data_IF_598910022183
#
_entry.id   IF_598910022183
#
_cell.length_a   1.000
_cell.length_b   1.000
_cell.length_c   1.000
_cell.angle_alpha   90.00
_cell.angle_beta   90.00
_cell.angle_gamma   90.00
#
_symmetry.space_group_name_H-M   'P 1'
#
loop_
_entity.id
_entity.type
_entity.pdbx_description
1 polymer ?
#
# COMPACT_ATOMS: atom_id res chain seq x y z
N UNK A 1 4.76 6.65 -25.32
CA UNK A 1 5.87 6.41 -24.11
C UNK A 1 5.97 5.09 -24.38
N UNK A 2 6.97 4.26 -24.59
CA UNK A 2 7.39 2.58 -24.06
C UNK A 2 8.26 2.74 -22.80
N UNK A 3 7.79 1.22 -22.19
CA UNK A 3 8.49 0.95 -21.21
C UNK A 3 10.03 -0.06 -22.06
N UNK A 4 10.86 1.03 -21.82
CA UNK A 4 12.51 0.60 -22.55
C UNK A 4 12.72 0.30 -21.03
N UNK A 5 13.85 -1.10 -21.27
CA UNK A 5 14.66 -1.28 -19.83
C UNK A 5 15.79 -0.60 -20.03
N UNK A 6 16.04 -0.09 -18.52
CA UNK A 6 17.95 -0.10 -18.17
C UNK A 6 18.51 0.56 -19.18
N UNK A 7 18.04 2.27 -19.27
CA UNK A 7 18.53 3.24 -18.87
C UNK A 7 18.84 3.39 -16.97
N UNK A 8 20.23 4.21 -16.99
CA UNK A 8 20.40 4.67 -15.33
C UNK A 8 21.40 5.31 -15.50
N UNK A 9 21.21 6.52 -14.38
CA UNK A 9 22.38 7.71 -14.76
C UNK A 9 23.57 8.43 -14.24
N UNK A 10 24.30 9.27 -15.29
CA UNK A 10 26.11 9.63 -14.84
C UNK A 10 26.06 11.34 -14.09
N UNK A 11 26.08 10.80 -12.95
CA UNK A 11 26.64 11.67 -12.16
C UNK A 11 27.15 11.43 -10.71
N UNK A 12 27.59 11.84 -10.01
CA UNK A 12 27.84 11.90 -8.36
C UNK A 12 28.42 10.58 -7.93
N UNK A 13 29.30 10.17 -8.07
CA UNK A 13 30.17 8.72 -7.43
C UNK A 13 31.20 9.13 -7.11
N UNK A 14 31.43 9.80 -5.96
CA UNK A 14 32.79 10.34 -5.20
C UNK A 14 32.54 11.00 -3.64
N UNK A 15 32.60 10.77 -2.63
CA UNK A 15 32.61 11.21 -1.39
C UNK A 15 32.46 12.66 -1.70
N UNK A 16 31.31 12.97 -0.78
CA UNK A 16 30.52 14.16 -0.60
C UNK A 16 29.72 14.27 0.91
N UNK A 17 29.88 14.74 1.85
CA UNK A 17 29.61 15.01 3.13
C UNK A 17 27.86 14.94 3.31
N UNK A 18 27.54 16.24 2.00
CA UNK A 18 26.44 16.60 1.44
C UNK A 18 25.18 15.26 1.66
N UNK A 19 25.86 14.24 1.27
CA UNK A 19 24.92 12.97 0.90
C UNK A 19 24.50 12.01 1.91
N UNK A 20 25.26 12.27 2.63
CA UNK A 20 24.78 11.56 3.96
C UNK A 20 23.55 12.11 4.74
N UNK A 21 23.91 13.43 4.99
CA UNK A 21 22.43 14.41 5.20
C UNK A 21 21.18 14.11 4.13
N UNK A 22 21.72 14.43 3.08
CA UNK A 22 20.30 13.97 2.49
C UNK A 22 19.89 12.65 2.34
N UNK A 23 20.74 11.57 2.90
CA UNK A 23 20.10 9.95 2.92
C UNK A 23 19.33 10.25 4.43
N UNK A 24 19.91 10.64 5.08
CA UNK A 24 19.39 11.22 6.86
C UNK A 24 18.41 11.74 6.75
N UNK A 25 17.82 13.20 6.05
CA UNK A 25 16.95 14.30 5.73
C UNK A 25 15.80 13.36 4.90
N UNK A 26 16.13 12.35 3.90
CA UNK A 26 14.77 11.24 3.10
C UNK A 26 14.49 10.74 4.09
N UNK A 27 15.34 9.53 5.01
CA UNK A 27 14.89 8.52 5.77
C UNK A 27 13.99 9.02 6.90
N UNK A 28 14.49 10.43 7.51
CA UNK A 28 13.93 11.03 8.85
C UNK A 28 12.56 11.39 8.51
N UNK A 29 12.62 12.34 7.08
CA UNK A 29 11.34 12.81 6.38
C UNK A 29 10.08 11.53 6.08
N UNK A 30 10.69 10.95 5.54
CA UNK A 30 9.49 9.91 4.80
C UNK A 30 9.20 8.87 6.23
N UNK A 31 9.76 8.71 7.29
CA UNK A 31 9.69 8.11 8.52
C UNK A 31 8.39 9.21 9.31
N UNK A 32 8.37 10.35 8.88
CA UNK A 32 7.35 11.24 9.45
C UNK A 32 6.24 11.12 8.39
N UNK A 33 6.33 11.79 7.07
CA UNK A 33 5.19 11.41 6.23
C UNK A 33 4.45 10.50 5.82
N UNK A 34 5.19 8.91 5.67
CA UNK A 34 4.26 7.56 5.52
C UNK A 34 3.43 7.57 6.40
N UNK A 35 2.16 7.90 6.18
CA UNK A 35 0.71 7.93 6.79
C UNK A 35 0.59 6.25 7.65
N UNK A 36 0.43 6.49 8.81
CA UNK A 36 0.10 4.94 9.86
C UNK A 36 -1.05 4.09 9.18
N UNK A 37 -0.77 4.22 8.07
CA UNK A 37 -1.90 2.79 7.82
C UNK A 37 -1.10 1.53 7.98
N UNK A 38 -2.66 0.44 7.82
CA UNK A 38 -2.79 -0.80 8.27
C UNK A 38 -1.36 -1.76 8.33
N UNK A 39 -0.41 -1.28 8.31
CA UNK A 39 0.58 -1.58 7.53
C UNK A 39 1.79 -1.87 9.11
N UNK A 40 1.13 -1.21 9.74
CA UNK A 40 2.51 -0.73 11.00
C UNK A 40 1.84 -2.02 12.31
N UNK A 41 1.27 -2.96 12.02
CA UNK A 41 0.36 -3.70 12.87
C UNK A 41 1.25 -5.16 12.87
N UNK A 42 2.16 -5.58 12.27
CA UNK A 42 2.74 -6.88 11.81
C UNK A 42 4.33 -6.35 12.13
N UNK A 43 4.75 -6.26 13.52
CA UNK A 43 6.15 -6.41 13.76
C UNK A 43 7.44 -6.00 12.42
N UNK A 44 8.03 -6.56 12.86
CA UNK A 44 9.35 -6.70 11.62
C UNK A 44 9.40 -6.48 10.12
N UNK A 45 8.04 -6.59 10.12
CA UNK A 45 7.70 -7.22 8.79
C UNK A 45 7.28 -5.44 8.35
N UNK A 46 6.50 -4.56 9.22
CA UNK A 46 6.32 -3.31 9.19
C UNK A 46 7.60 -2.60 8.59
N UNK A 47 8.87 -2.82 9.40
CA UNK A 47 10.05 -2.03 8.93
C UNK A 47 10.71 -2.53 7.52
N UNK A 48 10.48 -3.56 7.59
CA UNK A 48 10.43 -4.02 5.57
C UNK A 48 9.96 -3.80 4.69
N UNK A 49 7.91 -3.09 5.03
CA UNK A 49 7.51 -2.44 4.18
C UNK A 49 7.99 -1.09 4.30
N UNK A 50 7.95 -0.42 5.48
CA UNK A 50 8.47 1.04 5.31
C UNK A 50 10.16 0.84 4.57
N UNK A 51 11.40 0.33 4.50
CA UNK A 51 11.91 0.07 3.85
C UNK A 51 11.57 -0.06 2.07
N UNK A 52 10.54 -0.81 2.09
CA UNK A 52 10.20 -0.55 0.50
C UNK A 52 9.19 0.20 0.01
N UNK A 53 8.81 1.17 1.13
CA UNK A 53 8.24 2.78 1.13
C UNK A 53 8.86 3.94 0.53
N UNK A 54 10.17 3.85 1.37
CA UNK A 54 11.49 4.94 1.78
C UNK A 54 12.31 3.87 0.15
N UNK A 55 11.84 3.44 -0.48
CA UNK A 55 12.86 2.86 -1.37
C UNK A 55 12.22 3.16 -3.12
N UNK A 56 10.71 3.32 -2.80
CA UNK A 56 9.89 3.69 -4.20
C UNK A 56 9.36 4.91 -4.24
N UNK A 57 10.38 5.88 -5.12
CA UNK A 57 9.88 6.79 -5.48
C UNK A 57 8.94 5.89 -7.32
N UNK A 58 7.76 6.15 -7.05
CA UNK A 58 6.82 6.82 -8.49
C UNK A 58 7.48 7.87 -8.34
N UNK A 59 7.86 8.27 -9.74
CA UNK A 59 8.20 9.68 -9.90
C UNK A 59 6.76 10.44 -9.90
N UNK A 60 6.46 11.43 -8.85
CA UNK A 60 5.53 12.16 -9.12
C UNK A 60 6.05 13.34 -10.19
N UNK A 61 5.39 12.81 -11.50
CA UNK A 61 5.11 13.83 -12.74
C UNK A 61 4.01 14.14 -12.19
N UNK A 62 3.64 15.47 -12.15
CA UNK A 62 2.62 16.33 -12.53
C UNK A 62 1.35 16.10 -13.52
N UNK A 63 0.20 14.73 -13.11
CA UNK A 63 -0.23 14.08 -14.67
C UNK A 63 -1.16 15.26 -14.14
N UNK A 64 -1.56 16.32 -13.58
CA UNK A 64 -2.07 17.48 -13.58
C UNK A 64 -2.38 17.63 -15.19
N UNK A 65 -1.24 18.33 -15.72
CA UNK A 65 -1.55 19.18 -17.27
C UNK A 65 -1.82 18.54 -18.18
N UNK A 66 -1.84 17.31 -18.45
CA UNK A 66 -1.69 16.29 -19.67
C UNK A 66 -3.02 15.76 -19.43
N UNK A 67 -3.56 15.12 -18.06
CA UNK A 67 -4.23 14.40 -17.67
C UNK A 67 -6.19 15.13 -17.79
N UNK A 68 -5.90 16.39 -17.40
CA UNK A 68 -6.64 17.16 -17.31
C UNK A 68 -7.03 18.42 -18.68
N UNK A 69 -5.90 18.24 -19.84
CA UNK A 69 -6.31 18.06 -20.81
C UNK A 69 -7.23 17.37 -21.68
N UNK A 70 -6.75 15.99 -21.39
CA UNK A 70 -7.70 15.29 -22.23
C UNK A 70 -8.90 14.87 -21.56
N UNK A 71 -9.17 15.21 -19.87
CA UNK A 71 -10.48 15.29 -19.53
C UNK A 71 -11.15 16.06 -19.62
N UNK A 72 -10.79 17.34 -20.12
CA UNK A 72 -11.22 18.22 -20.16
C UNK A 72 -11.75 17.59 -21.93
N UNK A 73 -11.03 17.96 -22.84
CA UNK A 73 -11.30 17.17 -24.17
C UNK A 73 -12.83 16.48 -23.71
N UNK A 74 -12.70 15.05 -23.23
CA UNK A 74 -13.55 14.12 -23.10
C UNK A 74 -14.74 14.52 -22.03
N UNK A 75 -14.83 15.80 -20.99
CA UNK A 75 -15.86 16.28 -20.88
C UNK A 75 -16.92 17.41 -21.49
N UNK A 76 -15.96 18.14 -21.89
CA UNK A 76 -16.38 18.54 -23.52
C UNK A 76 -17.87 17.83 -24.08
N UNK A 77 -16.64 16.74 -24.57
CA UNK A 77 -17.38 15.95 -25.69
C UNK A 77 -18.43 14.89 -24.99
N UNK A 78 -18.44 14.77 -23.37
CA UNK A 78 -19.71 14.66 -22.88
C UNK A 78 -20.78 15.23 -22.75
N UNK A 79 -20.45 16.25 -22.30
CA UNK A 79 -21.27 17.34 -22.23
C UNK A 79 -21.75 18.26 -23.36
N UNK A 80 -21.48 17.55 -24.69
CA UNK A 80 -22.33 17.95 -25.55
C UNK A 80 -23.22 16.62 -25.61
N UNK A 81 -23.03 15.58 -25.13
CA UNK A 81 -23.97 14.58 -25.45
C UNK A 81 -25.34 14.08 -24.33
N UNK A 82 -25.12 15.12 -23.48
CA UNK A 82 -26.16 14.69 -22.10
C UNK A 82 -26.74 15.96 -22.24
N UNK A 83 -27.81 16.14 -23.17
CA UNK A 83 -29.19 16.95 -22.79
C UNK A 83 -30.41 16.94 -22.28
N UNK A 84 -30.21 15.17 -21.94
CA UNK A 84 -31.26 14.26 -21.94
C UNK A 84 -31.62 13.20 -20.85
N UNK A 85 -32.75 14.28 -19.79
CA UNK A 85 -32.72 13.69 -18.34
C UNK A 85 -32.66 12.16 -18.13
N UNK A 86 -31.68 11.48 -17.44
CA UNK A 86 -31.72 10.09 -17.19
C UNK A 86 -33.11 9.95 -15.81
N UNK A 87 -34.07 8.86 -16.79
CA UNK A 87 -35.04 8.45 -15.67
C UNK A 87 -35.28 7.55 -14.43
N UNK A 88 -35.11 8.16 -12.98
CA UNK A 88 -35.03 7.07 -12.13
C UNK A 88 -35.86 5.67 -12.28
N UNK A 89 -35.56 4.50 -11.79
CA UNK A 89 -36.40 3.59 -11.71
C UNK A 89 -37.74 3.83 -11.50
N UNK A 90 -38.21 4.51 -9.78
CA UNK A 90 -39.58 5.07 -9.91
C UNK A 90 -40.20 5.93 -10.97
N UNK A 91 -39.60 6.81 -11.59
CA UNK A 91 -39.94 7.63 -13.04
C UNK A 91 -40.75 6.53 -13.72
N UNK A 92 -39.72 6.00 -14.49
CA UNK A 92 -40.02 4.82 -15.27
C UNK A 92 -41.16 3.88 -14.85
N UNK A 93 -41.39 3.73 -13.70
CA UNK A 93 -42.57 2.58 -12.98
C UNK A 93 -44.07 3.60 -13.79
N UNK A 94 -44.05 4.82 -13.29
CA UNK A 94 -45.04 5.89 -12.61
C UNK A 94 -45.30 5.80 -14.92
N UNK A 95 -44.00 5.92 -15.89
CA UNK A 95 -44.07 5.86 -17.05
C UNK A 95 -45.08 4.31 -17.56
N UNK A 96 -44.74 3.06 -16.98
CA UNK A 96 -45.30 2.41 -17.29
C UNK A 96 -46.87 2.36 -17.03
N UNK A 97 -46.95 2.40 -15.81
CA UNK A 97 -48.71 2.81 -15.24
C UNK A 97 -49.38 3.74 -15.80
N UNK A 98 -48.58 4.96 -16.55
CA UNK A 98 -49.54 5.98 -17.20
C UNK A 98 -50.00 5.25 -18.65
N UNK A 99 -48.94 4.11 -19.45
CA UNK A 99 -49.46 3.89 -20.65
C UNK A 99 -50.20 2.87 -20.50
N UNK A 100 -49.71 1.89 -19.26
CA UNK A 100 -50.65 0.61 -19.10
C UNK A 100 -52.26 1.39 -19.34
N UNK A 101 -52.85 2.64 -18.18
CA UNK A 101 -54.33 2.86 -18.35
C UNK A 101 -54.65 3.83 -19.47
N UNK A 102 -53.48 3.86 -20.90
CA UNK A 102 -53.66 4.56 -22.13
C UNK A 102 -53.25 3.38 -23.34
N UNK A 103 -53.70 1.93 -22.62
CA UNK A 103 -53.76 0.47 -23.33
C UNK A 103 -54.93 0.13 -23.59
N UNK A 104 -55.36 -0.43 -24.40
CA UNK A 104 -56.66 -1.47 -24.78
C UNK A 104 -56.16 -2.16 -25.65
N UNK A 105 -56.40 -3.83 -25.13
CA UNK A 105 -56.28 -5.24 -25.30
C UNK A 105 -54.41 -5.26 -26.09
N UNK A 106 -53.76 -4.70 -24.90
CA UNK A 106 -52.50 -4.44 -25.19
C UNK A 106 -52.00 -3.65 -26.32
N UNK A 107 -52.45 -3.06 -26.30
CA UNK A 107 -52.11 -2.02 -27.91
C UNK A 107 -52.10 -0.51 -27.26
N UNK A 108 -51.22 0.69 -27.72
CA UNK A 108 -51.60 1.60 -26.99
C UNK A 108 -52.31 2.51 -28.07
N UNK A 109 -53.18 3.45 -27.49
CA UNK A 109 -53.88 4.87 -28.02
C UNK A 109 -52.70 5.53 -28.94
N UNK A 110 -53.11 5.62 -30.11
CA UNK A 110 -52.30 6.90 -31.39
C UNK A 110 -51.69 7.93 -30.98
N UNK A 111 -50.72 8.38 -30.16
CA UNK A 111 -49.88 9.57 -29.66
C UNK A 111 -49.54 9.25 -28.61
N UNK A 112 -49.99 8.53 -27.76
CA UNK A 112 -49.18 8.07 -26.37
C UNK A 112 -47.93 8.35 -25.80
N UNK A 113 -47.36 8.02 -26.78
CA UNK A 113 -45.76 8.03 -26.73
C UNK A 113 -45.43 8.60 -26.55
N UNK A 114 -45.96 10.01 -27.63
CA UNK A 114 -45.39 11.31 -28.28
C UNK A 114 -45.66 11.74 -26.46
N UNK A 115 -47.17 11.85 -26.27
CA UNK A 115 -47.51 12.62 -24.99
C UNK A 115 -46.63 12.16 -23.77
N UNK A 116 -46.41 11.27 -23.38
CA UNK A 116 -45.21 10.39 -22.41
C UNK A 116 -44.17 11.14 -22.68
N UNK A 117 -43.60 11.27 -23.87
CA UNK A 117 -42.01 11.40 -24.18
C UNK A 117 -42.03 13.65 -24.32
N UNK A 118 -42.99 14.13 -23.70
CA UNK A 118 -43.13 15.31 -24.00
C UNK A 118 -43.39 16.15 -22.36
N UNK A 119 -44.41 14.90 -21.68
CA UNK A 119 -44.64 14.96 -20.32
C UNK A 119 -43.35 14.86 -19.56
N UNK A 120 -42.31 14.13 -19.85
CA UNK A 120 -41.51 14.14 -19.13
C UNK A 120 -40.20 14.13 -19.95
N UNK A 121 -40.13 15.19 -20.64
CA UNK A 121 -38.36 15.72 -21.45
C UNK A 121 -37.58 14.71 -22.13
N UNK A 122 -38.15 13.51 -22.24
CA UNK A 122 -37.23 12.26 -23.18
C UNK A 122 -37.73 11.78 -24.52
N UNK A 123 -36.27 11.55 -24.82
CA UNK A 123 -36.89 11.58 -26.25
C UNK A 123 -38.04 9.91 -26.54
N UNK A 124 -38.25 10.40 -27.83
CA UNK A 124 -39.81 8.95 -27.78
C UNK A 124 -39.50 7.67 -27.61
N UNK A 125 -38.49 7.37 -28.09
CA UNK A 125 -37.35 5.59 -28.02
C UNK A 125 -37.32 5.16 -26.62
N UNK A 126 -36.85 6.07 -25.95
CA UNK A 126 -37.25 5.63 -24.20
C UNK A 126 -38.08 5.34 -23.86
N UNK A 127 -39.37 6.36 -24.12
CA UNK A 127 -40.72 5.32 -23.63
C UNK A 127 -41.31 4.29 -24.30
N UNK A 128 -40.71 4.09 -25.42
CA UNK A 128 -41.09 3.02 -26.36
C UNK A 128 -40.45 1.88 -25.67
N UNK A 129 -38.96 2.33 -24.87
CA UNK A 129 -38.78 0.92 -24.91
C UNK A 129 -39.25 0.65 -23.30
N UNK A 130 -39.17 1.70 -22.58
CA UNK A 130 -39.99 1.30 -21.56
C UNK A 130 -41.19 0.52 -21.77
N UNK A 131 -42.17 0.82 -22.71
CA UNK A 131 -43.63 -0.02 -23.29
C UNK A 131 -43.52 -1.31 -23.42
N UNK A 132 -42.30 -1.51 -24.13
CA UNK A 132 -41.63 -2.97 -24.46
C UNK A 132 -41.47 -3.79 -23.16
N UNK A 133 -40.83 -2.96 -22.26
CA UNK A 133 -40.60 -3.56 -21.41
C UNK A 133 -41.31 -4.16 -20.75
N UNK A 134 -42.46 -3.38 -19.78
CA UNK A 134 -43.78 -3.43 -19.46
C UNK A 134 -44.73 -4.83 -20.17
N UNK A 135 -44.80 -4.25 -21.39
CA UNK A 135 -45.73 -5.26 -22.25
C UNK A 135 -45.26 -7.21 -22.24
N UNK A 136 -43.69 -7.17 -22.06
CA UNK A 136 -42.78 -8.17 -21.55
C UNK A 136 -43.01 -8.61 -20.25
N UNK A 137 -42.81 -7.97 -19.46
CA UNK A 137 -42.40 -8.61 -18.24
C UNK A 137 -43.80 -8.89 -17.89
N UNK A 138 -45.21 -8.08 -17.66
CA UNK A 138 -46.64 -8.71 -17.48
C UNK A 138 -46.76 -10.09 -18.05
N UNK A 139 -46.08 -10.04 -18.99
CA UNK A 139 -46.25 -12.05 -19.58
C UNK A 139 -45.55 -12.79 -18.63
N UNK A 140 -44.84 -12.63 -18.24
CA UNK A 140 -44.06 -13.20 -16.89
C UNK A 140 -44.04 -12.80 -15.46
N UNK A 141 -45.64 -12.13 -15.17
CA UNK A 141 -46.17 -11.87 -14.15
C UNK A 141 -45.90 -10.76 -13.24
N UNK A 142 -44.70 -9.88 -14.03
CA UNK A 142 -44.43 -8.79 -12.93
C UNK A 142 -44.34 -7.38 -13.61
N UNK A 143 -43.33 -6.27 -13.06
CA UNK A 143 -43.73 -5.27 -13.64
C UNK A 143 -42.15 -4.26 -13.55
N UNK A 144 -40.96 -5.49 -14.28
CA UNK A 144 -39.55 -4.64 -14.34
C UNK A 144 -39.33 -3.81 -15.26
N UNK A 145 -39.48 -2.74 -15.23
CA UNK A 145 -38.98 -1.72 -15.79
C UNK A 145 -37.67 -0.80 -16.00
N UNK A 146 -36.90 -1.74 -14.85
CA UNK A 146 -35.87 -0.84 -14.02
C UNK A 146 -34.70 -0.04 -15.20
N UNK A 147 -33.89 -0.05 -14.75
CA UNK A 147 -32.60 0.54 -15.61
C UNK A 147 -31.60 -0.89 -16.22
N UNK A 148 -31.38 -1.70 -17.17
CA UNK A 148 -30.29 -2.19 -17.73
C UNK A 148 -29.06 -1.69 -17.65
N UNK A 149 -28.65 -0.36 -17.47
CA UNK A 149 -27.28 0.17 -17.33
C UNK A 149 -26.71 0.02 -16.15
N UNK A 150 -27.37 -0.19 -15.13
CA UNK A 150 -26.70 -0.71 -13.49
C UNK A 150 -25.84 -2.11 -13.58
N UNK A 151 -24.90 -2.30 -13.56
CA UNK A 151 -24.15 -3.55 -13.49
C UNK A 151 -23.26 -3.97 -15.01
N UNK A 152 -24.06 -3.17 -15.54
CA UNK A 152 -23.23 -3.77 -17.34
C UNK A 152 -22.37 -2.57 -17.42
N UNK A 153 -21.31 -1.74 -15.96
CA UNK A 153 -20.27 -0.99 -16.78
C UNK A 153 -19.05 -1.33 -16.70
N UNK A 154 -18.99 -2.51 -16.30
CA UNK A 154 -17.39 -3.23 -16.54
C UNK A 154 -17.20 -4.57 -17.75
N UNK A 155 -16.22 -4.43 -18.10
CA UNK A 155 -15.46 -6.10 -18.83
C UNK A 155 -15.93 -7.34 -17.80
N UNK A 156 -17.00 -8.49 -18.59
CA UNK A 156 -17.25 -9.46 -17.98
C UNK A 156 -16.17 -10.11 -16.99
N UNK A 157 -15.56 -10.43 -16.21
CA UNK A 157 -14.84 -10.74 -15.45
C UNK A 157 -14.60 -12.92 -15.88
N UNK A 158 -13.42 -13.43 -16.55
CA UNK A 158 -13.59 -14.07 -16.51
C UNK A 158 -13.26 -14.86 -15.42
N UNK A 159 -14.12 -15.71 -14.51
CA UNK A 159 -13.49 -16.77 -13.53
C UNK A 159 -13.53 -17.76 -14.18
N UNK A 160 -12.42 -18.74 -13.59
CA UNK A 160 -12.03 -19.85 -14.09
C UNK A 160 -12.92 -20.74 -12.73
N UNK A 161 -13.90 -21.72 -13.62
CA UNK A 161 -14.19 -22.73 -13.07
C UNK A 161 -13.19 -23.45 -11.59
N UNK A 162 -13.42 -23.18 -10.66
CA UNK A 162 -12.56 -23.43 -9.38
C UNK A 162 -12.97 -24.83 -8.88
N UNK A 163 -14.09 -25.44 -9.33
CA UNK A 163 -13.97 -27.37 -9.18
C UNK A 163 -13.43 -28.08 -10.33
N UNK A 164 -13.54 -27.04 -11.44
CA UNK A 164 -12.34 -27.75 -12.43
C UNK A 164 -10.67 -27.38 -11.92
N UNK A 165 -10.63 -26.84 -10.95
CA UNK A 165 -9.02 -26.62 -10.88
C UNK A 165 -8.63 -27.80 -9.40
N UNK A 166 -9.74 -28.13 -8.72
CA UNK A 166 -9.57 -28.85 -7.97
C UNK A 166 -9.64 -30.30 -8.17
N UNK A 167 -10.01 -30.59 -8.89
CA UNK A 167 -9.99 -31.85 -9.86
C UNK A 167 -8.44 -32.09 -10.79
N UNK A 168 -7.43 -30.88 -10.93
CA UNK A 168 -6.69 -31.19 -12.08
C UNK A 168 -5.46 -31.94 -10.59
N UNK A 169 -4.65 -32.69 -10.71
CA UNK A 169 -3.53 -33.48 -10.25
C UNK A 169 -2.36 -32.49 -9.59
N UNK A 170 -1.96 -31.87 -8.56
CA UNK A 170 -0.90 -30.93 -7.88
C UNK A 170 0.34 -31.12 -8.70
N UNK A 171 0.97 -31.51 -9.95
CA UNK A 171 2.01 -31.57 -11.03
C UNK A 171 1.50 -30.31 -12.15
N UNK A 172 0.33 -30.41 -12.09
CA UNK A 172 -0.65 -29.44 -12.82
C UNK A 172 -1.03 -27.93 -13.01
N UNK A 173 -0.92 -28.06 -11.43
CA UNK A 173 -1.10 -26.75 -10.67
C UNK A 173 0.05 -25.96 -10.40
N UNK A 174 1.21 -26.73 -10.09
CA UNK A 174 2.65 -26.18 -9.42
C UNK A 174 2.99 -25.06 -10.34
N UNK A 175 2.67 -24.66 -11.30
CA UNK A 175 2.58 -23.11 -11.90
C UNK A 175 1.66 -22.40 -12.75
N UNK A 176 1.69 -20.98 -12.70
CA UNK A 176 0.61 -20.47 -12.73
C UNK A 176 0.82 -20.39 -14.09
N UNK A 177 1.56 -20.65 -15.26
CA UNK A 177 1.88 -20.54 -16.59
C UNK A 177 1.37 -22.19 -16.97
N UNK A 178 1.74 -23.61 -16.16
CA UNK A 178 0.93 -24.75 -16.55
C UNK A 178 -0.74 -24.50 -16.13
N UNK A 179 -0.89 -24.33 -15.02
CA UNK A 179 -2.16 -23.71 -14.62
C UNK A 179 -3.30 -22.84 -15.74
N UNK A 180 -2.64 -21.64 -16.27
CA UNK A 180 -3.30 -21.25 -17.19
C UNK A 180 -3.74 -21.67 -18.31
N UNK A 181 -2.61 -22.99 -19.22
CA UNK A 181 -2.22 -23.62 -20.11
C UNK A 181 -3.26 -24.52 -20.03
N UNK A 182 -3.69 -25.10 -18.64
CA UNK A 182 -4.81 -26.09 -18.75
C UNK A 182 -6.28 -25.81 -18.32
N UNK A 183 -5.92 -24.63 -17.78
CA UNK A 183 -7.52 -24.19 -17.44
C UNK A 183 -7.92 -22.88 -18.59
N UNK A 184 -7.17 -23.05 -19.82
CA UNK A 184 -7.79 -22.06 -20.92
C UNK A 184 -7.52 -20.53 -20.25
N UNK A 185 -7.44 -20.03 -19.42
CA UNK A 185 -7.18 -18.87 -18.76
C UNK A 185 -5.66 -17.73 -18.94
N UNK A 186 -5.49 -16.76 -19.11
CA UNK A 186 -4.42 -15.99 -18.96
C UNK A 186 -3.88 -16.24 -17.56
N UNK A 187 -2.26 -16.01 -18.28
CA UNK A 187 -0.81 -16.12 -16.87
C UNK A 187 -1.82 -14.78 -15.87
N UNK A 188 -2.15 -13.97 -16.28
CA UNK A 188 -2.63 -12.41 -15.47
C UNK A 188 -3.78 -12.80 -14.81
N UNK A 189 -4.66 -13.89 -15.04
CA UNK A 189 -5.97 -13.60 -14.71
C UNK A 189 -5.61 -14.79 -13.76
N UNK A 190 -5.44 -15.57 -13.74
CA UNK A 190 -4.57 -16.88 -12.55
C UNK A 190 -3.95 -16.08 -11.80
N UNK A 191 -2.98 -15.09 -11.75
CA UNK A 191 -2.04 -14.02 -11.15
C UNK A 191 -3.13 -13.47 -9.78
N UNK A 192 -3.74 -12.70 -10.78
CA UNK A 192 -5.12 -11.82 -9.81
C UNK A 192 -5.50 -12.93 -9.12
N UNK A 193 -6.28 -13.84 -9.58
CA UNK A 193 -6.57 -15.15 -8.28
C UNK A 193 -5.88 -15.76 -7.61
N UNK A 194 -4.61 -16.09 -7.75
CA UNK A 194 -3.44 -16.40 -6.96
C UNK A 194 -3.37 -15.14 -5.43
N UNK A 195 -3.79 -13.90 -6.01
CA UNK A 195 -3.47 -12.71 -4.72
C UNK A 195 -5.24 -13.23 -4.33
N UNK A 196 -6.34 -12.94 -4.69
CA UNK A 196 -7.26 -13.29 -3.85
C UNK A 196 -7.31 -14.21 -3.04
N UNK A 197 -6.79 -15.40 -3.69
CA UNK A 197 -6.86 -16.93 -2.73
C UNK A 197 -5.68 -17.11 -1.69
N UNK A 198 -4.74 -16.25 -1.61
CA UNK A 198 -3.86 -15.96 -0.73
C UNK A 198 -4.13 -15.77 0.22
N UNK A 199 -5.21 -14.22 -0.04
CA UNK A 199 -5.96 -13.62 1.21
C UNK A 199 -6.97 -14.17 1.95
N UNK A 200 -7.66 -15.28 0.88
CA UNK A 200 -8.90 -16.11 1.89
C UNK A 200 -8.21 -17.77 2.29
N UNK A 201 -6.95 -17.68 1.83
CA UNK A 201 -6.35 -18.97 2.31
C UNK A 201 -5.86 -18.78 3.43
N UNK A 202 -5.30 -17.87 3.95
CA UNK A 202 -4.52 -17.15 5.33
C UNK A 202 -6.04 -17.09 6.24
N UNK A 203 -6.99 -16.30 6.06
CA UNK A 203 -8.34 -16.40 6.65
C UNK A 203 -8.80 -17.73 6.85
N UNK A 204 -9.09 -18.82 6.02
CA UNK A 204 -9.25 -20.30 6.29
C UNK A 204 -8.46 -20.98 7.04
N UNK A 205 -6.99 -20.83 6.84
CA UNK A 205 -5.67 -21.22 7.87
C UNK A 205 -5.90 -21.54 9.18
N UNK A 206 -6.24 -19.19 9.42
CA UNK A 206 -7.21 -19.43 11.08
C UNK A 206 -8.26 -20.08 11.46
N UNK A 207 -9.54 -20.07 10.78
CA UNK A 207 -10.81 -20.80 10.62
C UNK A 207 -10.28 -21.98 10.82
N UNK A 208 -9.73 -22.79 9.78
CA UNK A 208 -9.49 -24.33 10.12
C UNK A 208 -8.77 -24.99 11.50
N UNK A 209 -8.58 -24.07 12.13
CA UNK A 209 -7.90 -24.81 13.40
C UNK A 209 -9.61 -25.32 14.06
N UNK A 210 -10.07 -26.28 13.97
CA UNK A 210 -10.92 -26.83 14.96
C UNK A 210 -10.97 -27.32 15.83
N UNK A 211 -10.13 -27.48 16.34
CA UNK A 211 -9.46 -27.65 17.67
C UNK A 211 -8.48 -26.60 18.10
N UNK A 212 -9.12 -25.90 19.04
CA UNK A 212 -7.86 -24.81 20.33
C UNK A 212 -6.66 -24.96 20.70
N UNK A 213 -5.77 -25.30 19.30
CA UNK A 213 -4.28 -25.83 20.19
C UNK A 213 -3.99 -24.58 21.43
N UNK A 214 -3.85 -25.17 22.54
CA UNK A 214 -3.56 -24.46 23.65
C UNK A 214 -2.16 -23.30 23.46
N UNK A 215 -1.30 -23.87 22.64
CA UNK A 215 -0.11 -23.12 22.70
C UNK A 215 -0.62 -21.62 21.30
N UNK A 216 -1.27 -21.85 20.76
CA UNK A 216 -1.84 -20.36 19.78
C UNK A 216 -2.61 -19.70 20.38
N UNK A 217 -2.28 -18.67 21.16
CA UNK A 217 -2.64 -17.58 22.05
C UNK A 217 -2.69 -16.33 20.84
N UNK A 218 -3.61 -15.70 20.53
CA UNK A 218 -3.80 -14.48 20.04
C UNK A 218 -2.54 -13.85 21.06
N UNK A 219 -1.53 -12.86 20.65
CA UNK A 219 -1.09 -11.82 20.99
C UNK A 219 -1.29 -10.26 21.04
N UNK A 220 -2.00 -10.03 21.79
CA UNK A 220 -2.28 -8.13 21.10
C UNK A 220 -0.84 -7.32 21.08
N UNK A 221 0.17 -7.70 21.08
CA UNK A 221 1.39 -7.12 20.99
C UNK A 221 1.19 -5.39 21.39
N UNK A 222 0.26 -5.16 21.86
CA UNK A 222 -0.41 -3.86 22.53
C UNK A 222 1.28 -3.14 22.74
N UNK A 223 1.79 -3.98 24.07
CA UNK A 223 2.87 -3.59 24.73
C UNK A 223 3.88 -3.54 23.89
N UNK A 224 4.55 -4.03 22.88
CA UNK A 224 5.31 -4.20 22.14
C UNK A 224 6.19 -3.68 21.25
N UNK A 225 7.30 -3.08 21.14
CA UNK A 225 8.49 -1.94 20.69
C UNK A 225 9.43 -3.05 19.53
N UNK A 226 8.99 -3.35 18.36
CA UNK A 226 9.78 -3.64 17.48
C UNK A 226 10.60 -3.02 17.10
N UNK A 227 12.19 -3.23 17.36
CA UNK A 227 13.41 -2.89 16.95
C UNK A 227 14.09 -3.40 15.67
N UNK A 228 14.79 -2.73 14.56
CA UNK A 228 15.41 -3.47 13.18
C UNK A 228 16.85 -2.88 13.35
N UNK A 229 17.34 -2.92 12.59
CA UNK A 229 18.94 -2.34 11.88
C UNK A 229 18.99 -2.30 10.38
N UNK A 230 18.85 -1.11 9.80
CA UNK A 230 18.76 -1.89 8.61
C UNK A 230 20.05 -0.54 8.00
N UNK A 231 20.53 -0.88 6.72
CA UNK A 231 21.12 -0.17 5.42
C UNK A 231 19.92 0.50 4.62
N UNK A 232 20.29 1.80 4.75
CA UNK A 232 19.22 2.64 3.56
C UNK A 232 20.13 2.92 2.60
N UNK A 233 20.38 3.10 1.48
CA UNK A 233 20.88 3.58 -0.04
C UNK A 233 20.31 4.53 -0.34
N UNK A 234 21.22 5.75 -0.96
CA UNK A 234 20.73 7.04 -1.61
C UNK A 234 20.62 6.88 -3.00
N UNK A 235 20.92 5.61 -3.55
CA UNK A 235 20.58 5.35 -5.05
C UNK A 235 20.29 3.90 -4.83
N UNK A 236 18.86 3.25 -5.10
CA UNK A 236 18.66 2.01 -5.23
C UNK A 236 20.25 1.72 -7.08
N UNK A 237 20.83 0.15 -6.69
CA UNK A 237 21.13 -0.23 -7.65
C UNK A 237 20.54 -0.43 -9.61
N UNK A 238 19.50 -0.91 -9.36
CA UNK A 238 18.65 -0.80 -10.10
C UNK A 238 17.11 0.07 -10.62
N UNK A 239 17.25 0.87 -11.42
CA UNK A 239 16.25 1.73 -11.46
C UNK A 239 15.37 1.46 -12.75
N UNK A 240 13.97 2.08 -12.72
CA UNK A 240 13.13 1.23 -14.35
C UNK A 240 12.74 3.28 -14.57
N UNK A 241 12.89 3.94 -15.57
CA UNK A 241 12.60 5.11 -16.26
C UNK A 241 11.56 5.03 -17.25
N UNK A 242 10.72 5.75 -17.25
CA UNK A 242 9.86 5.84 -18.71
C UNK A 242 9.87 6.96 -19.34
N UNK A 243 10.65 6.91 -20.43
CA UNK A 243 11.32 8.09 -21.64
C UNK A 243 10.76 8.06 -22.95
N UNK A 244 10.34 9.31 -23.29
CA UNK A 244 10.11 9.74 -24.50
C UNK A 244 10.68 9.67 -25.47
N UNK A 245 10.35 9.39 -26.58
CA UNK A 245 10.77 8.94 -28.12
C UNK A 245 11.99 10.27 -28.42
N UNK A 246 12.59 9.85 -29.04
CA UNK A 246 13.83 10.81 -28.69
C UNK A 246 14.52 11.20 -27.90
N UNK A 247 14.36 10.97 -26.43
CA UNK A 247 15.01 11.31 -25.20
C UNK A 247 16.36 10.44 -24.84
N UNK A 248 17.10 10.47 -24.56
CA UNK A 248 18.17 9.95 -24.01
C UNK A 248 18.24 9.32 -22.77
N UNK A 249 18.63 8.20 -23.19
CA UNK A 249 18.79 7.38 -21.74
C UNK A 249 20.06 8.21 -20.71
N UNK A 250 19.34 8.75 -19.15
CA UNK A 250 20.66 8.56 -18.21
C UNK A 250 21.85 7.34 -19.01
N UNK A 251 22.83 7.51 -18.47
CA UNK A 251 24.09 6.41 -18.38
C UNK A 251 24.65 5.60 -17.16
N UNK A 252 25.05 5.20 -16.34
CA UNK A 252 25.53 4.84 -15.06
C UNK A 252 26.49 4.09 -14.82
N UNK A 253 27.36 4.72 -14.15
CA UNK A 253 28.99 3.65 -13.78
C UNK A 253 28.86 3.56 -12.19
N UNK A 254 28.03 2.64 -11.59
CA UNK A 254 28.66 2.29 -10.32
C UNK A 254 29.71 0.89 -10.18
N UNK A 255 30.98 1.23 -10.00
CA UNK A 255 31.75 -0.20 -10.40
C UNK A 255 31.92 -1.17 -9.47
N UNK A 256 30.82 -1.11 -8.47
CA UNK A 256 30.43 -1.97 -7.48
C UNK A 256 29.11 -1.24 -6.78
N UNK A 257 28.57 -2.12 -5.76
CA UNK A 257 27.26 -1.59 -4.85
C UNK A 257 28.11 -1.11 -3.46
N UNK A 258 29.44 -1.21 -3.11
CA UNK A 258 29.86 -0.96 -2.31
C UNK A 258 30.56 0.76 -1.93
N UNK A 259 30.34 1.17 -3.30
CA UNK A 259 30.70 2.56 -3.76
C UNK A 259 29.20 3.53 -3.38
N UNK A 260 28.63 3.35 -3.51
CA UNK A 260 26.79 3.42 -3.58
C UNK A 260 26.80 3.84 -1.91
N UNK A 261 26.63 5.65 -1.35
CA UNK A 261 26.63 5.76 -0.46
C UNK A 261 25.63 5.22 0.41
N UNK A 262 25.87 4.74 1.91
CA UNK A 262 24.73 3.66 2.71
C UNK A 262 24.97 4.39 3.92
N UNK A 263 23.52 4.69 4.44
CA UNK A 263 23.20 4.66 6.18
C UNK A 263 22.86 4.19 6.79
N UNK A 264 23.32 3.63 8.20
CA UNK A 264 22.95 2.72 8.61
C UNK A 264 21.64 3.24 9.66
N UNK A 265 20.54 2.66 10.07
CA UNK A 265 19.53 3.45 11.01
C UNK A 265 18.86 2.07 11.73
N UNK A 266 18.88 2.49 13.25
CA UNK A 266 17.90 1.67 14.22
C UNK A 266 16.47 2.15 13.71
N UNK A 267 15.81 1.19 13.70
CA UNK A 267 14.32 1.99 14.00
C UNK A 267 13.52 1.12 14.56
N UNK A 268 12.82 2.03 15.93
CA UNK A 268 11.81 1.83 16.78
C UNK A 268 10.25 1.69 16.26
N UNK A 269 9.89 0.94 16.14
CA UNK A 269 8.21 0.61 15.69
C UNK A 269 7.41 0.24 16.87
N UNK A 270 5.60 0.17 17.46
CA UNK A 270 5.17 -0.40 17.98
C UNK A 270 3.33 -0.37 17.21
N UNK A 271 2.29 -0.86 17.69
CA UNK A 271 1.37 -0.83 17.48
C UNK A 271 0.94 0.49 17.63
N UNK A 272 -0.27 0.97 16.46
CA UNK A 272 -0.76 2.33 16.27
C UNK A 272 -1.91 2.00 17.46
N UNK A 273 -2.36 3.37 18.02
CA UNK A 273 -3.57 3.30 19.21
C UNK A 273 -4.75 4.48 18.57
N UNK A 274 -5.88 3.87 18.30
CA UNK A 274 -7.50 4.22 17.86
C UNK A 274 -7.76 4.79 18.83
N UNK A 275 -8.98 5.83 19.06
CA UNK A 275 -10.05 6.03 20.18
C UNK A 275 -11.49 5.28 18.99
N UNK A 276 -11.84 5.37 20.17
CA UNK A 276 -13.30 4.77 20.10
C UNK A 276 -14.26 5.41 18.76
N UNK A 277 -14.07 6.60 18.77
CA UNK A 277 -14.35 7.33 17.34
C UNK A 277 -13.37 6.94 15.98
N UNK A 278 -12.38 6.38 16.25
CA UNK A 278 -11.44 6.32 14.92
C UNK A 278 -10.30 7.43 15.35
N UNK A 279 -10.10 7.98 15.92
CA UNK A 279 -9.30 9.35 15.83
C UNK A 279 -7.68 8.74 16.40
N UNK A 280 -7.06 8.55 15.41
CA UNK A 280 -5.56 8.40 15.96
C UNK A 280 -5.03 9.28 17.20
N UNK A 281 -4.93 8.20 18.03
CA UNK A 281 -4.21 8.77 19.25
C UNK A 281 -2.37 8.93 19.42
N UNK A 282 -2.21 7.62 18.48
CA UNK A 282 -0.88 7.37 18.64
C UNK A 282 -0.60 6.80 17.16
N UNK A 283 0.50 6.84 16.59
CA UNK A 283 1.10 6.66 14.90
C UNK A 283 2.14 5.53 15.15
N UNK A 284 2.45 4.73 16.37
CA UNK A 284 3.21 3.93 16.38
C UNK A 284 4.39 4.07 16.18
N UNK A 285 4.94 5.37 16.29
CA UNK A 285 6.26 5.61 15.60
C UNK A 285 7.32 6.34 16.70
N UNK A 286 8.02 5.47 17.28
CA UNK A 286 8.79 5.91 18.16
C UNK A 286 10.55 6.52 17.72
N UNK A 287 11.29 5.68 16.60
CA UNK A 287 11.95 6.75 16.20
C UNK A 287 13.03 6.13 15.43
N UNK A 288 13.62 6.93 14.10
CA UNK A 288 14.66 6.04 13.50
C UNK A 288 15.90 6.41 13.59
N UNK A 289 16.78 6.67 14.06
CA UNK A 289 18.31 7.05 14.28
C UNK A 289 18.94 6.42 13.94
N UNK A 290 20.39 7.62 13.03
CA UNK A 290 21.37 6.79 12.06
C UNK A 290 22.50 6.84 12.67
N UNK A 291 23.25 6.00 12.03
CA UNK A 291 24.42 5.72 13.09
C UNK A 291 25.74 6.18 12.18
N UNK A 292 25.93 7.64 12.63
CA UNK A 292 26.74 9.06 12.14
C UNK A 292 27.69 9.28 13.39
N UNK A 293 28.65 9.97 12.70
CA UNK A 293 29.76 10.40 13.72
C UNK A 293 30.18 12.18 12.88
N UNK A 294 30.11 12.89 13.88
CA UNK A 294 30.74 14.18 13.16
C UNK A 294 32.07 14.29 13.19
N UNK A 295 32.66 14.56 12.03
CA UNK A 295 34.32 14.63 12.18
C UNK A 295 34.59 15.43 11.28
N UNK A 296 35.76 15.97 11.77
CA UNK A 296 36.61 17.48 10.76
C UNK A 296 37.11 16.95 9.47
N UNK A 297 36.92 17.72 8.07
CA UNK A 297 37.26 17.56 7.05
C UNK A 297 38.49 17.42 6.89
N UNK A 298 39.58 15.83 6.89
CA UNK A 298 41.43 15.67 6.92
C UNK A 298 41.80 16.34 5.50
N UNK A 299 41.30 16.36 4.17
CA UNK A 299 41.57 17.46 3.51
C UNK A 299 41.06 18.13 2.62
N UNK A 300 40.96 19.27 2.10
CA UNK A 300 40.69 20.38 1.48
C UNK A 300 39.84 19.62 -0.19
N UNK A 301 39.12 19.75 -0.62
CA UNK A 301 38.42 19.39 -1.62
C UNK A 301 37.91 20.87 -2.52
N UNK A 302 37.41 20.74 -4.05
CA UNK A 302 36.69 21.75 -4.14
C UNK A 302 34.86 22.10 -3.87
N UNK A 303 34.67 20.79 -3.54
CA UNK A 303 33.42 21.20 -2.76
C UNK A 303 33.53 21.85 -1.25
N UNK A 304 34.50 21.43 -0.63
CA UNK A 304 34.94 22.13 1.04
C UNK A 304 35.89 22.01 1.44
N UNK A 305 36.26 23.14 2.47
CA UNK A 305 37.61 23.49 2.90
C UNK A 305 38.07 22.23 4.12
N UNK A 306 39.40 21.68 4.27
CA UNK A 306 39.53 21.18 5.58
C UNK A 306 39.22 21.94 7.16
N UNK A 307 38.98 21.14 8.04
CA UNK A 307 38.81 21.31 8.66
C UNK A 307 36.92 21.26 9.03
N UNK A 308 36.44 21.44 7.82
CA UNK A 308 34.42 21.43 8.08
C UNK A 308 34.17 20.19 8.76
N UNK A 309 33.30 20.27 9.77
CA UNK A 309 32.30 19.59 10.46
C UNK A 309 31.71 18.33 9.37
N UNK A 310 31.70 17.15 9.36
CA UNK A 310 30.58 16.59 8.84
C UNK A 310 30.22 15.20 8.99
N UNK A 311 28.91 14.99 9.10
CA UNK A 311 28.37 13.82 8.93
C UNK A 311 28.85 12.42 8.44
N UNK A 312 29.77 11.64 8.79
CA UNK A 312 30.25 10.36 8.27
C UNK A 312 29.46 9.61 8.97
N UNK A 313 29.46 8.07 8.15
CA UNK A 313 28.81 7.26 8.33
C UNK A 313 29.87 5.95 9.53
N UNK A 314 29.11 5.52 10.62
CA UNK A 314 29.84 4.32 11.22
C UNK A 314 29.77 2.74 10.52
N UNK A 315 30.74 2.70 9.69
CA UNK A 315 31.18 1.62 8.82
C UNK A 315 31.05 0.39 9.53
N UNK A 316 31.74 0.48 11.02
CA UNK A 316 31.50 -1.04 11.67
C UNK A 316 30.79 -0.64 12.74
N UNK A 317 29.71 -1.29 12.93
CA UNK A 317 28.97 -1.16 13.77
C UNK A 317 29.22 -2.27 14.99
N UNK A 318 29.38 -1.51 16.24
CA UNK A 318 29.95 -2.88 17.36
C UNK A 318 28.83 -3.05 18.20
N UNK A 319 28.92 -3.91 19.43
CA UNK A 319 27.60 -4.30 20.24
C UNK A 319 27.65 -2.73 21.04
N UNK A 320 28.88 -2.27 21.36
CA UNK A 320 28.33 -1.05 21.81
C UNK A 320 28.14 0.25 21.50
N UNK A 321 28.50 0.30 20.04
CA UNK A 321 27.60 1.33 19.16
C UNK A 321 25.79 1.15 19.12
N UNK A 322 25.44 -0.07 19.20
CA UNK A 322 23.89 -0.49 19.24
C UNK A 322 23.37 -0.18 20.52
N UNK A 323 24.10 -0.88 21.85
CA UNK A 323 24.12 -0.65 22.86
C UNK A 323 23.47 1.09 23.53
N UNK A 324 25.01 1.84 23.13
CA UNK A 324 24.66 3.34 23.08
C UNK A 324 23.23 3.91 22.37
N UNK A 325 23.43 3.43 21.17
CA UNK A 325 22.18 3.93 20.50
C UNK A 325 20.48 3.25 21.32
N UNK A 326 20.61 2.25 21.64
CA UNK A 326 19.37 2.00 22.63
C UNK A 326 18.94 2.76 23.72
N UNK A 327 20.26 2.88 24.52
CA UNK A 327 20.23 3.51 26.04
C UNK A 327 20.04 5.24 25.50
N UNK A 328 20.71 5.57 24.51
CA UNK A 328 20.85 7.09 24.65
C UNK A 328 19.63 7.94 24.05
N UNK A 329 19.12 7.07 22.89
CA UNK A 329 18.19 7.39 21.50
C UNK A 329 16.89 6.58 21.86
N UNK A 330 16.68 5.05 21.56
CA UNK A 330 15.61 4.65 21.42
C UNK A 330 14.67 4.70 23.15
N UNK A 331 15.40 4.38 23.96
CA UNK A 331 13.98 4.52 25.72
C UNK A 331 13.89 5.60 25.62
N UNK A 332 14.90 6.78 25.44
CA UNK A 332 14.11 8.10 26.03
C UNK A 332 13.21 8.27 25.04
N UNK A 333 13.20 8.08 23.81
CA UNK A 333 11.89 7.88 22.47
C UNK A 333 10.84 7.21 22.78
N UNK A 334 10.92 6.28 23.61
CA UNK A 334 10.01 5.01 24.10
C UNK A 334 9.14 5.90 25.22
N UNK A 335 10.03 6.67 25.99
CA UNK A 335 9.14 7.14 27.61
C UNK A 335 8.82 8.69 26.91
N UNK A 336 9.17 9.06 26.27
CA UNK A 336 8.56 10.38 25.56
C UNK A 336 7.27 10.26 25.06
N UNK A 337 7.36 9.05 24.21
CA UNK A 337 5.88 8.88 23.44
C UNK A 337 5.46 7.94 23.43
N UNK A 338 5.50 6.93 24.68
CA UNK A 338 4.32 6.04 25.13
C UNK A 338 3.11 6.65 25.30
N UNK A 339 1.94 6.09 24.98
CA UNK A 339 1.07 6.78 25.46
C UNK A 339 0.90 6.62 26.94
N UNK A 340 0.13 7.31 27.59
CA UNK A 340 -0.16 7.54 29.00
C UNK A 340 -1.24 6.56 29.31
N UNK A 341 -2.14 6.12 28.26
CA UNK A 341 -3.23 5.33 28.69
C UNK A 341 -2.72 3.77 28.56
N UNK A 342 -1.65 3.71 28.15
CA UNK A 342 -1.10 1.87 28.28
C UNK A 342 -0.27 1.55 29.29
N UNK A 343 -0.46 0.50 29.63
CA UNK A 343 0.93 0.32 30.92
C UNK A 343 2.21 0.38 30.33
N UNK A 344 2.98 0.39 31.16
CA UNK A 344 4.41 0.76 31.18
C UNK A 344 5.23 -0.69 31.30
N UNK A 345 4.59 -1.63 31.10
CA UNK A 345 5.54 -2.61 31.06
C UNK A 345 5.63 -2.71 29.77
N UNK A 346 6.42 -3.10 29.01
CA UNK A 346 7.21 -2.89 27.25
C UNK A 346 8.41 -3.91 27.01
N UNK A 347 7.57 -4.67 25.94
CA UNK A 347 8.46 -5.62 25.62
C UNK A 347 9.06 -5.65 24.30
N UNK A 348 10.59 -4.78 24.49
CA UNK A 348 11.74 -4.59 23.29
C UNK A 348 12.08 -5.28 22.95
N UNK A 349 11.14 -5.99 21.47
CA UNK A 349 11.32 -7.02 20.54
C UNK A 349 12.48 -6.78 19.66
N UNK A 350 13.37 -7.62 19.11
CA UNK A 350 14.51 -7.50 18.69
C UNK A 350 14.77 -9.26 18.18
N UNK A 351 15.48 -9.23 16.55
CA UNK A 351 16.10 -10.32 16.10
C UNK A 351 17.57 -10.95 16.67
N UNK A 352 17.52 -12.04 16.63
CA UNK A 352 18.67 -12.76 17.76
C UNK A 352 19.88 -13.19 17.42
N UNK A 353 20.41 -11.61 16.87
CA UNK A 353 21.76 -11.21 16.04
C UNK A 353 22.28 -11.35 17.56
N UNK A 354 24.04 -12.29 17.58
CA UNK A 354 24.53 -12.74 18.31
C UNK A 354 24.62 -11.36 19.56
N UNK A 355 24.29 -11.52 20.11
CA UNK A 355 23.63 -10.83 21.82
C UNK A 355 24.03 -9.27 21.62
N UNK A 356 23.79 -8.07 21.08
CA UNK A 356 23.77 -6.91 21.25
C UNK A 356 22.73 -6.63 22.78
N UNK A 357 23.44 -6.99 23.52
CA UNK A 357 22.55 -6.62 25.41
C UNK A 357 21.88 -7.86 25.67
N UNK A 358 21.63 -8.09 27.18
CA UNK A 358 20.54 -9.04 27.70
C UNK A 358 19.79 -8.05 28.47
N UNK A 359 19.10 -8.72 29.27
CA UNK A 359 18.44 -8.66 30.13
C UNK A 359 19.15 -7.88 31.57
N UNK A 360 20.41 -8.55 31.69
CA UNK A 360 21.36 -8.72 33.03
C UNK A 360 22.33 -7.93 32.89
N UNK A 361 21.97 -6.90 31.56
CA UNK A 361 22.80 -5.55 31.42
C UNK A 361 22.17 -4.18 32.71
N UNK A 362 23.31 -3.94 32.99
CA UNK A 362 23.10 -2.83 34.79
C UNK A 362 22.83 -1.61 33.84
N UNK A 363 23.03 -1.18 32.84
CA UNK A 363 22.88 -0.03 32.15
C UNK A 363 21.67 0.39 31.62
N UNK A 364 20.88 -0.98 30.61
CA UNK A 364 19.88 -0.95 30.33
C UNK A 364 18.68 -1.51 31.36
N UNK A 365 19.02 -1.94 32.63
CA UNK A 365 18.09 -2.37 33.73
C UNK A 365 17.53 -0.64 34.41
N UNK A 366 19.04 -0.21 34.69
CA UNK A 366 18.45 1.45 35.03
C UNK A 366 17.72 2.19 34.00
N UNK A 367 17.99 2.01 32.80
CA UNK A 367 17.03 2.76 31.72
C UNK A 367 15.56 2.46 30.97
N UNK A 368 15.66 0.98 31.48
CA UNK A 368 14.40 0.40 31.33
C UNK A 368 13.53 0.57 32.48
N UNK A 369 13.78 0.90 33.97
CA UNK A 369 13.02 0.82 35.01
C UNK A 369 12.37 1.96 35.94
N UNK A 370 13.64 3.41 35.42
CA UNK A 370 13.12 4.43 35.09
C UNK A 370 11.91 5.17 35.23
N UNK A 371 11.49 6.29 35.38
CA UNK A 371 10.33 7.01 35.28
C UNK A 371 8.85 6.18 35.49
N UNK A 372 8.86 5.07 36.11
CA UNK A 372 7.93 4.42 36.29
C UNK A 372 7.76 3.31 35.15
N UNK A 373 8.78 3.19 34.39
CA UNK A 373 8.51 2.19 32.98
C UNK A 373 9.17 0.89 33.79
N UNK A 374 8.71 -0.62 33.11
CA UNK A 374 9.63 -1.75 32.62
C UNK A 374 9.66 -2.24 31.44
N UNK A 375 10.74 -2.15 31.13
CA UNK A 375 11.26 -2.63 29.81
C UNK A 375 12.32 -3.46 29.54
N UNK A 376 11.50 -5.20 28.52
CA UNK A 376 12.38 -6.25 28.98
C UNK A 376 12.64 -6.53 27.58
N UNK A 377 13.75 -7.06 27.26
CA UNK A 377 14.73 -7.53 26.05
C UNK A 377 13.90 -8.50 25.46
N UNK A 378 12.78 -9.29 24.26
CA UNK A 378 12.55 -10.34 24.27
C UNK A 378 13.21 -10.44 22.61
N UNK A 379 14.29 -11.86 22.66
CA UNK A 379 14.71 -12.26 21.04
C UNK A 379 13.88 -12.89 20.52
N UNK A 380 13.70 -13.07 18.89
CA UNK A 380 13.17 -14.18 18.42
C UNK A 380 13.77 -15.28 18.01
N UNK A 381 13.17 -16.33 17.95
CA UNK A 381 14.13 -17.24 17.63
C UNK A 381 14.70 -17.09 16.33
N UNK A 382 15.50 -18.03 15.69
CA UNK A 382 16.82 -18.18 14.76
C UNK A 382 16.09 -18.41 13.53
N UNK A 383 16.71 -17.33 12.46
CA UNK A 383 16.17 -17.12 11.02
C UNK A 383 14.13 -16.96 10.93
N UNK A 384 14.08 -15.93 11.94
CA UNK A 384 12.52 -16.05 11.72
C UNK A 384 12.05 -15.02 11.04
N UNK A 385 12.12 -13.85 10.04
CA UNK A 385 11.93 -12.69 9.66
C UNK A 385 10.57 -12.80 9.28
N UNK A 386 9.94 -13.88 9.21
CA UNK A 386 8.49 -13.97 8.70
C UNK A 386 7.61 -14.48 9.86
#
# INVERSE_FOLDING_TARGET
MYRKSRGRDRNEDRENPVRNEAVISRVKETFKTTAGSDYWSVGMFSIHKAYNALQVQKPQVPASDVIDWVYRQKMDRMRKRSSYKNLTDIERRNIATLLLQKSVVGSLLRGSIIEAATQWNVHRNTITVIWNRAKNSQLEGSLDVKSKRYGNTNKKRISPNIDYIKTLKFSKRSSIERLSKKVKVSVETVNQLKFCLNSIAVYQTVNQLDEPSPRLKFQDMSNTVNIDEKWFYLSRRNQHYYVVDGEDLPYRSCKSKRYITKVMFMCAVSRSVYGDDGQLLFDGKIGIVPFTSEQPAQRSSKNRAAGTLETKTIDSITKQVTKQCLLEKIIPAIKAKWPSTKDKHIFIQKDNATPHITNNDQEFRNAASSDGFNMELVFQPPNSPD
#
